data_IF_569859578335
#
_entry.id   IF_569859578335
#
_cell.length_a   1.000
_cell.length_b   1.000
_cell.length_c   1.000
_cell.angle_alpha   90.00
_cell.angle_beta   90.00
_cell.angle_gamma   90.00
#
_symmetry.space_group_name_H-M   'P 1'
#
loop_
_entity.id
_entity.type
_entity.pdbx_description
1 polymer ?
#
# COMPACT_ATOMS: atom_id res chain seq x y z
N UNK A 1 19.21 -39.62 7.96
CA UNK A 1 17.63 -39.53 7.79
C UNK A 1 17.42 -38.63 9.03
N UNK A 2 17.71 -38.31 10.26
CA UNK A 2 17.10 -37.38 10.99
C UNK A 2 17.24 -36.37 10.42
N UNK A 3 18.36 -35.78 9.28
CA UNK A 3 18.63 -34.02 9.43
C UNK A 3 17.40 -33.40 8.15
N UNK A 4 16.59 -34.58 7.66
CA UNK A 4 15.65 -34.15 6.68
C UNK A 4 14.15 -33.77 7.30
N UNK A 5 13.74 -34.69 8.56
CA UNK A 5 12.92 -34.68 8.92
C UNK A 5 12.65 -33.39 9.95
N UNK A 6 13.98 -32.89 10.83
CA UNK A 6 13.84 -31.41 11.46
C UNK A 6 13.81 -30.49 10.34
N UNK A 7 14.30 -30.46 8.88
CA UNK A 7 14.18 -29.18 8.39
C UNK A 7 12.36 -29.51 7.74
N UNK A 8 11.87 -30.46 7.40
CA UNK A 8 10.76 -30.00 7.17
C UNK A 8 9.68 -29.45 8.16
N UNK A 9 9.84 -30.46 9.20
CA UNK A 9 9.40 -29.32 10.47
C UNK A 9 9.49 -27.91 10.72
N UNK A 10 10.37 -27.54 10.34
CA UNK A 10 10.97 -26.29 10.42
C UNK A 10 10.60 -25.61 9.08
N UNK A 11 10.46 -26.03 8.27
CA UNK A 11 9.61 -25.26 6.86
C UNK A 11 8.01 -25.31 7.43
N UNK A 12 7.57 -26.00 7.50
CA UNK A 12 6.04 -26.49 7.89
C UNK A 12 5.97 -25.36 9.12
N UNK A 13 6.77 -25.56 10.18
CA UNK A 13 6.18 -24.48 11.24
C UNK A 13 6.07 -23.23 10.76
N UNK A 14 7.06 -22.84 9.67
CA UNK A 14 7.31 -21.34 9.15
C UNK A 14 6.11 -20.71 8.31
N UNK A 15 5.52 -21.89 7.48
CA UNK A 15 4.34 -21.41 6.65
C UNK A 15 3.33 -21.60 7.64
N UNK A 16 2.99 -22.22 8.73
CA UNK A 16 1.85 -22.09 9.47
C UNK A 16 2.14 -20.36 9.59
N UNK A 17 3.58 -20.24 10.48
CA UNK A 17 4.04 -18.73 10.93
C UNK A 17 3.81 -17.77 10.37
N UNK A 18 4.24 -17.93 8.27
CA UNK A 18 3.89 -16.87 7.47
C UNK A 18 2.47 -16.68 7.63
N UNK A 19 1.54 -17.68 7.26
CA UNK A 19 0.05 -17.63 7.02
C UNK A 19 -0.48 -17.08 8.31
N UNK A 20 -0.60 -17.47 9.69
CA UNK A 20 -0.84 -16.75 11.05
C UNK A 20 -0.73 -15.73 10.99
N UNK A 21 0.44 -14.99 10.30
CA UNK A 21 0.84 -13.54 10.14
C UNK A 21 -0.13 -12.54 9.34
N UNK A 22 -0.40 -13.04 8.57
CA UNK A 22 -1.91 -12.65 7.84
C UNK A 22 -2.86 -12.75 7.95
N UNK A 23 -3.31 -13.52 9.55
CA UNK A 23 -4.72 -13.59 9.79
C UNK A 23 -5.08 -12.65 11.02
N UNK A 24 -5.89 -12.23 11.39
CA UNK A 24 -6.08 -11.29 12.62
C UNK A 24 -6.79 -12.47 13.44
N UNK A 25 -6.07 -12.16 14.84
CA UNK A 25 -6.87 -12.91 15.80
C UNK A 25 -8.48 -12.16 16.00
N UNK A 26 -9.42 -13.43 15.67
CA UNK A 26 -10.91 -12.31 16.28
C UNK A 26 -11.20 -12.20 17.47
N UNK A 27 -10.42 -12.39 18.45
CA UNK A 27 -10.57 -11.89 19.80
C UNK A 27 -9.86 -11.17 20.73
N UNK A 28 -8.69 -11.26 19.75
CA UNK A 28 -7.65 -10.51 20.43
C UNK A 28 -8.08 -8.65 20.30
N UNK A 29 -7.15 -7.73 20.77
CA UNK A 29 -7.40 -6.58 20.57
C UNK A 29 -7.02 -5.90 19.30
N UNK A 30 -5.86 -6.37 18.98
CA UNK A 30 -4.86 -6.39 17.81
C UNK A 30 -3.37 -7.09 17.13
N UNK A 31 -3.72 -8.50 17.19
CA UNK A 31 -2.66 -9.49 17.28
C UNK A 31 -3.12 -10.26 16.13
N UNK A 32 -2.21 -10.64 15.40
CA UNK A 32 -2.44 -11.89 14.52
C UNK A 32 -2.28 -12.95 14.86
N UNK A 33 -2.58 -14.05 14.35
CA UNK A 33 -2.97 -15.64 14.47
C UNK A 33 -1.66 -15.82 15.24
N UNK A 34 -0.57 -15.99 14.50
CA UNK A 34 1.26 -16.00 14.74
C UNK A 34 1.70 -15.54 15.92
N UNK A 35 1.17 -14.28 16.48
CA UNK A 35 1.90 -13.74 18.09
C UNK A 35 0.73 -13.46 18.59
N UNK A 36 -0.10 -14.29 18.70
CA UNK A 36 -1.33 -14.30 19.99
C UNK A 36 -1.21 -15.59 20.60
N UNK A 37 -1.44 -15.95 22.04
CA UNK A 37 -1.75 -16.80 22.89
C UNK A 37 -3.05 -17.49 23.18
N UNK A 38 -4.21 -16.57 22.89
CA UNK A 38 -5.04 -16.66 22.69
C UNK A 38 -5.84 -18.48 22.09
N UNK A 39 -6.35 -18.64 23.00
CA UNK A 39 -6.91 -20.14 22.66
C UNK A 39 -7.41 -20.55 20.94
N UNK A 40 -8.41 -19.63 20.40
CA UNK A 40 -8.57 -19.01 19.06
C UNK A 40 -7.42 -19.63 18.08
N UNK A 41 -6.35 -18.61 18.97
CA UNK A 41 -5.37 -18.70 17.98
C UNK A 41 -4.32 -19.37 18.15
N UNK A 42 -4.21 -20.77 18.72
CA UNK A 42 -4.01 -21.53 18.71
C UNK A 42 -4.90 -22.79 18.04
N UNK A 43 -5.58 -22.93 17.84
CA UNK A 43 -6.90 -23.77 17.27
C UNK A 43 -6.66 -23.48 15.67
N UNK A 44 -6.56 -22.19 15.62
CA UNK A 44 -5.95 -21.89 14.24
C UNK A 44 -4.69 -22.00 13.44
N UNK A 45 -3.25 -21.95 14.40
CA UNK A 45 -2.80 -22.71 13.86
C UNK A 45 -3.03 -23.78 13.43
N UNK A 46 -3.29 -25.17 14.33
CA UNK A 46 -3.73 -26.35 14.10
C UNK A 46 -4.36 -26.16 12.83
N UNK A 47 -5.20 -25.57 12.43
CA UNK A 47 -6.24 -25.69 11.21
C UNK A 47 -5.17 -25.44 10.02
N UNK A 48 -4.25 -24.36 10.61
CA UNK A 48 -3.46 -24.13 9.38
C UNK A 48 -2.34 -25.71 9.09
N UNK A 49 -1.72 -25.73 9.99
CA UNK A 49 -0.49 -27.17 9.52
C UNK A 49 -1.33 -28.08 9.02
N UNK A 50 -2.25 -28.52 9.74
CA UNK A 50 -3.35 -29.82 9.16
C UNK A 50 -3.29 -29.59 7.98
N UNK A 51 -3.79 -28.19 7.27
CA UNK A 51 -3.95 -27.51 5.79
C UNK A 51 -3.23 -27.96 4.67
N UNK A 52 -1.90 -27.91 5.25
CA UNK A 52 -1.10 -27.49 4.92
C UNK A 52 -0.30 -28.98 4.59
N UNK A 53 -0.83 -29.80 5.50
CA UNK A 53 0.10 -31.16 5.49
C UNK A 53 -1.25 -31.89 4.13
N UNK A 54 -2.27 -31.61 4.85
CA UNK A 54 -3.77 -31.91 3.35
C UNK A 54 -3.10 -31.40 1.46
N UNK A 55 -1.74 -30.61 1.68
CA UNK A 55 -1.44 -30.46 0.52
C UNK A 55 -2.32 -28.50 -0.38
N UNK A 56 -2.76 -28.33 0.87
CA UNK A 56 -3.88 -27.16 0.37
C UNK A 56 -2.57 -25.67 0.02
N UNK A 57 -2.72 -25.29 -0.75
CA UNK A 57 -2.04 -23.74 -0.73
C UNK A 57 -2.74 -22.71 0.24
N UNK A 58 -1.59 -21.53 0.42
CA UNK A 58 -1.62 -20.89 1.24
C UNK A 58 -3.31 -20.01 0.64
N UNK A 59 -3.63 -19.77 -0.53
CA UNK A 59 -4.58 -18.79 -0.77
C UNK A 59 -5.50 -19.65 -0.65
N UNK A 60 -5.88 -20.89 -0.68
CA UNK A 60 -7.31 -21.81 -0.31
C UNK A 60 -7.42 -21.68 1.18
N UNK A 61 -5.99 -21.44 2.14
CA UNK A 61 -6.24 -21.55 3.43
C UNK A 61 -6.77 -20.20 4.02
N UNK A 62 -6.19 -19.37 3.45
CA UNK A 62 -6.80 -17.65 3.72
C UNK A 62 -8.00 -17.72 3.36
N UNK A 63 -8.60 -18.18 1.91
CA UNK A 63 -10.00 -18.34 1.70
C UNK A 63 -11.11 -19.21 2.20
N UNK A 64 -10.93 -20.17 2.90
CA UNK A 64 -10.83 -21.02 3.92
C UNK A 64 -11.43 -20.07 5.24
N UNK A 65 -10.71 -19.20 5.73
CA UNK A 65 -10.31 -18.30 6.92
C UNK A 65 -11.88 -17.32 6.33
N UNK A 66 -11.35 -16.89 5.27
CA UNK A 66 -12.23 -15.69 5.15
C UNK A 66 -13.43 -15.82 4.75
N UNK A 67 -13.96 -17.19 4.31
CA UNK A 67 -15.47 -17.60 4.29
C UNK A 67 -15.98 -17.50 5.48
N UNK A 68 -15.30 -17.99 6.70
CA UNK A 68 -15.90 -18.31 8.46
C UNK A 68 -16.06 -16.93 8.93
N UNK A 69 -15.27 -16.37 8.79
CA UNK A 69 -14.85 -15.36 9.66
C UNK A 69 -15.51 -13.98 8.39
N UNK A 70 -14.81 -13.59 7.33
CA UNK A 70 -14.99 -12.60 6.56
C UNK A 70 -13.92 -12.26 5.77
N UNK A 71 -14.14 -10.97 5.16
CA UNK A 71 -13.36 -10.32 4.64
C UNK A 71 -11.61 -9.88 5.66
N UNK A 72 -12.49 -9.64 6.86
CA UNK A 72 -11.69 -8.79 7.90
C UNK A 72 -11.02 -9.20 8.79
N UNK A 73 -10.93 -10.95 8.88
CA UNK A 73 -9.68 -12.00 8.93
C UNK A 73 -8.47 -11.52 8.56
N UNK A 74 -8.50 -10.98 7.38
CA UNK A 74 -7.07 -10.90 7.00
C UNK A 74 -6.43 -9.36 7.24
N UNK A 75 -5.13 -9.48 7.52
CA UNK A 75 -5.04 -8.18 7.53
C UNK A 75 -4.53 -7.08 6.80
N UNK A 76 -4.58 -7.87 5.30
CA UNK A 76 -4.65 -6.98 3.90
C UNK A 76 -5.91 -7.44 3.51
N UNK A 77 -6.82 -6.19 3.06
CA UNK A 77 -7.46 -6.64 2.32
C UNK A 77 -7.13 -7.51 0.83
N UNK A 78 -8.06 -7.79 0.39
CA UNK A 78 -8.04 -8.49 -0.98
C UNK A 78 -7.89 -7.95 -2.23
N UNK A 79 -7.44 -7.44 -3.11
CA UNK A 79 -6.79 -6.63 -4.31
C UNK A 79 -8.05 -7.35 -5.53
N UNK A 80 -9.03 -7.39 -4.50
CA UNK A 80 -10.30 -8.21 -5.46
C UNK A 80 -11.42 -7.45 -5.26
N UNK A 81 -12.51 -7.36 -6.51
CA UNK A 81 -14.12 -6.83 -6.41
C UNK A 81 -14.08 -5.35 -5.50
N UNK A 82 -14.63 -4.86 -4.61
CA UNK A 82 -15.03 -3.61 -4.30
C UNK A 82 -13.76 -3.19 -3.62
N UNK A 83 -12.47 -4.16 -3.20
CA UNK A 83 -11.82 -2.98 -2.20
C UNK A 83 -10.53 -2.49 -3.28
N UNK A 84 -10.65 -3.07 -4.82
CA UNK A 84 -9.58 -2.45 -5.72
C UNK A 84 -10.11 -0.94 -6.13
N UNK A 85 -11.30 -0.18 -5.45
CA UNK A 85 -11.17 0.97 -5.19
C UNK A 85 -10.31 1.66 -4.28
N UNK A 86 -10.60 1.22 -3.54
CA UNK A 86 -9.41 1.21 -2.26
C UNK A 86 -8.19 2.24 -2.90
N UNK A 87 -7.50 1.29 -3.39
CA UNK A 87 -5.88 0.85 -4.78
C UNK A 87 -6.15 1.66 -5.69
N UNK A 88 -7.49 1.82 -6.53
CA UNK A 88 -7.36 2.62 -7.52
C UNK A 88 -7.67 3.99 -7.59
N UNK A 89 -8.25 4.25 -6.26
CA UNK A 89 -8.37 5.84 -5.97
C UNK A 89 -7.16 6.75 -5.82
N UNK A 90 -6.36 6.43 -4.83
CA UNK A 90 -5.53 7.38 -4.48
C UNK A 90 -4.48 7.53 -5.60
N UNK A 91 -4.53 6.64 -6.78
CA UNK A 91 -3.71 6.94 -7.87
C UNK A 91 -4.16 7.88 -8.84
N UNK A 92 -5.23 7.59 -9.01
CA UNK A 92 -6.50 8.46 -9.74
C UNK A 92 -5.99 9.59 -9.58
N UNK A 93 -6.50 10.08 -8.20
CA UNK A 93 -6.27 11.16 -7.69
C UNK A 93 -5.01 11.98 -7.54
N UNK A 94 -4.13 11.25 -7.69
CA UNK A 94 -2.64 11.52 -7.26
C UNK A 94 -2.31 11.85 -8.93
N UNK A 95 -2.74 11.49 -10.06
CA UNK A 95 -3.24 11.53 -11.62
C UNK A 95 -3.69 13.25 -11.82
N UNK A 96 -4.49 13.01 -11.60
CA UNK A 96 -5.22 14.04 -11.56
C UNK A 96 -4.98 15.63 -11.17
N UNK A 97 -4.68 15.20 -9.69
CA UNK A 97 -3.67 16.43 -9.35
C UNK A 97 -2.59 17.12 -9.78
N UNK A 98 -1.55 16.20 -10.39
CA UNK A 98 0.09 16.23 -11.18
C UNK A 98 -0.77 16.52 -12.24
N UNK A 99 -1.56 16.53 -13.23
CA UNK A 99 -2.00 16.99 -14.77
C UNK A 99 -2.59 18.50 -14.18
N UNK A 100 -3.43 18.64 -13.37
CA UNK A 100 -4.27 20.12 -12.88
C UNK A 100 -3.14 21.08 -12.82
N UNK A 101 -1.83 20.86 -11.88
CA UNK A 101 -0.80 21.67 -11.71
C UNK A 101 0.38 21.82 -12.55
N UNK A 102 0.25 20.57 -13.59
CA UNK A 102 0.97 21.03 -14.55
C UNK A 102 0.52 21.79 -15.97
N UNK A 103 -0.85 21.87 -15.98
CA UNK A 103 -2.06 22.86 -16.58
C UNK A 103 -1.89 23.85 -15.98
N UNK A 104 -2.00 24.65 -14.66
CA UNK A 104 -1.77 25.38 -14.33
C UNK A 104 -0.20 26.52 -14.11
N UNK A 105 0.63 25.95 -14.13
CA UNK A 105 2.15 25.91 -13.98
C UNK A 105 2.12 26.40 -15.78
N UNK A 106 1.91 25.78 -17.04
CA UNK A 106 2.02 26.14 -18.18
C UNK A 106 1.16 27.44 -18.53
N UNK A 107 -0.01 27.62 -17.86
CA UNK A 107 -0.73 28.74 -18.39
C UNK A 107 0.22 30.06 -17.24
N UNK A 108 0.69 30.02 -16.57
CA UNK A 108 1.48 30.85 -15.72
C UNK A 108 2.69 31.37 -16.31
N UNK A 109 3.56 30.17 -16.97
CA UNK A 109 4.85 30.63 -17.56
C UNK A 109 4.34 31.09 -18.98
N UNK A 110 3.52 31.22 -19.70
CA UNK A 110 3.04 31.21 -20.60
C UNK A 110 2.65 33.23 -20.91
N UNK A 111 2.36 33.41 -19.83
CA UNK A 111 1.99 34.86 -19.94
C UNK A 111 3.23 35.70 -19.23
N UNK A 112 4.63 35.61 -19.94
CA UNK A 112 5.60 36.42 -20.28
C UNK A 112 5.30 37.90 -21.18
N UNK A 113 4.70 38.70 -20.19
CA UNK A 113 4.51 40.14 -20.78
C UNK A 113 5.38 40.66 -21.34
N UNK A 114 6.19 40.79 -22.39
CA UNK A 114 6.78 41.41 -23.10
C UNK A 114 6.97 42.83 -22.65
N UNK A 115 7.50 43.53 -21.63
CA UNK A 115 7.81 45.00 -21.06
C UNK A 115 8.90 45.61 -22.48
N UNK A 116 7.56 46.13 -23.52
CA UNK A 116 8.24 46.89 -24.38
C UNK A 116 8.05 48.38 -23.84
N UNK A 117 9.86 48.15 -23.23
CA UNK A 117 10.20 49.56 -22.78
C UNK A 117 10.19 50.66 -24.44
N UNK A 118 9.60 51.60 -24.14
CA UNK A 118 9.00 52.85 -24.71
C UNK A 118 10.30 53.49 -24.69
N UNK A 119 10.94 54.05 -26.38
CA UNK A 119 12.05 54.57 -26.48
C UNK A 119 12.38 55.63 -25.60
N UNK A 120 11.51 56.28 -25.62
CA UNK A 120 11.51 57.64 -24.36
C UNK A 120 11.59 57.52 -22.65
N UNK A 121 11.12 56.74 -22.34
CA UNK A 121 11.55 55.54 -20.95
C UNK A 121 13.10 55.78 -20.69
N UNK A 122 13.31 54.70 -21.67
CA UNK A 122 14.90 54.46 -21.91
C UNK A 122 15.93 55.80 -21.86
N UNK A 123 15.54 57.05 -22.55
CA UNK A 123 15.92 58.14 -22.47
C UNK A 123 16.05 58.77 -21.20
N UNK A 124 14.94 58.68 -20.49
CA UNK A 124 14.98 59.77 -19.38
C UNK A 124 15.89 58.76 -18.17
N UNK A 125 16.25 57.25 -18.34
CA UNK A 125 16.50 57.12 -17.26
C UNK A 125 17.69 56.90 -17.57
N UNK A 126 18.55 56.85 -18.76
CA UNK A 126 19.99 57.47 -18.97
C UNK A 126 20.04 58.58 -19.02
N UNK A 127 19.60 59.79 -19.13
CA UNK A 127 19.67 61.08 -18.67
C UNK A 127 20.00 61.29 -16.92
N UNK A 128 19.15 60.73 -16.17
CA UNK A 128 19.35 60.64 -15.04
C UNK A 128 20.82 60.11 -14.36
N UNK A 129 21.31 58.99 -15.35
CA UNK A 129 22.45 58.74 -14.79
C UNK A 129 23.63 59.03 -15.23
N UNK A 130 23.62 60.12 -16.36
CA UNK A 130 24.68 60.75 -16.67
C UNK A 130 24.43 62.20 -16.29
N UNK A 131 23.73 62.35 -14.97
CA UNK A 131 23.46 63.76 -14.54
C UNK A 131 24.26 63.09 -12.68
N UNK A 132 24.11 61.64 -12.01
CA UNK A 132 24.21 61.42 -11.36
C UNK A 132 25.85 61.52 -11.06
#
# INVERSE_FOLDING_TARGET
MLVFASAQETQLEQRVFEIGRDLRCPVCTSESVADSNAEIAIQMRDIIQQKLEEGQSEAQIKAFFQASYGDWILLEPPRRGIHLIVWLLPTLVGLAGVAVLAILIRRWTTEKETIEVDETELKRVREALDNA
#
